data_IF_468618983254
#
_entry.id   IF_468618983254
#
_cell.length_a   1.000
_cell.length_b   1.000
_cell.length_c   1.000
_cell.angle_alpha   90.00
_cell.angle_beta   90.00
_cell.angle_gamma   90.00
#
_symmetry.space_group_name_H-M   'P 1'
#
loop_
_entity.id
_entity.type
_entity.pdbx_description
1 polymer ?
#
# COMPACT_ATOMS: atom_id res chain seq x y z
N UNK A 1 35.92 -7.28 -26.66
CA UNK A 1 36.05 -7.14 -24.66
C UNK A 1 34.86 -8.47 -24.44
N UNK A 2 33.47 -8.22 -24.98
CA UNK A 2 32.16 -9.62 -24.43
C UNK A 2 32.64 -10.86 -25.11
N UNK A 3 33.89 -10.96 -25.59
CA UNK A 3 34.06 -12.75 -25.78
C UNK A 3 34.66 -13.13 -24.90
N UNK A 4 35.68 -12.08 -24.36
CA UNK A 4 36.60 -12.96 -23.02
C UNK A 4 35.64 -13.32 -22.03
N UNK A 5 34.49 -12.51 -21.77
CA UNK A 5 33.67 -12.58 -20.81
C UNK A 5 32.43 -13.36 -20.57
N UNK A 6 31.84 -13.39 -22.20
CA UNK A 6 31.62 -14.95 -22.68
C UNK A 6 32.23 -16.19 -22.08
N UNK A 7 33.26 -16.25 -22.19
CA UNK A 7 34.43 -17.57 -21.82
C UNK A 7 34.55 -17.69 -20.89
N UNK A 8 34.94 -16.48 -19.84
CA UNK A 8 34.76 -16.76 -18.43
C UNK A 8 34.00 -16.91 -17.71
N UNK A 9 32.32 -16.43 -18.16
CA UNK A 9 31.16 -16.67 -18.27
C UNK A 9 31.35 -18.41 -17.95
N UNK A 10 31.30 -19.11 -18.45
CA UNK A 10 30.88 -20.52 -19.21
C UNK A 10 31.19 -21.39 -17.78
N UNK A 11 29.87 -22.23 -18.10
CA UNK A 11 29.57 -23.10 -16.83
C UNK A 11 29.34 -24.28 -17.43
N UNK A 12 29.86 -25.61 -16.90
CA UNK A 12 29.86 -27.14 -17.01
C UNK A 12 29.32 -27.61 -15.98
N UNK A 13 28.34 -28.39 -15.91
CA UNK A 13 27.93 -29.36 -14.46
C UNK A 13 27.79 -28.55 -13.28
N UNK A 14 27.98 -27.14 -12.89
CA UNK A 14 27.62 -26.26 -12.06
C UNK A 14 29.36 -25.66 -11.32
N UNK A 15 30.36 -25.81 -12.36
CA UNK A 15 31.21 -25.95 -12.05
C UNK A 15 31.98 -24.46 -13.40
N UNK A 16 32.04 -23.06 -13.15
CA UNK A 16 32.34 -22.29 -13.26
C UNK A 16 33.84 -21.81 -13.81
N UNK A 17 34.03 -21.57 -15.24
CA UNK A 17 35.16 -21.14 -15.40
C UNK A 17 36.12 -20.25 -14.25
N UNK A 18 35.59 -19.05 -14.38
CA UNK A 18 36.07 -18.28 -12.70
C UNK A 18 36.58 -18.63 -11.88
N UNK A 19 36.01 -19.50 -11.30
CA UNK A 19 35.95 -20.37 -9.87
C UNK A 19 37.36 -20.76 -9.83
N UNK A 20 37.83 -21.52 -11.10
CA UNK A 20 38.83 -22.04 -11.20
C UNK A 20 40.03 -21.43 -11.35
N UNK A 21 39.86 -20.39 -12.22
CA UNK A 21 40.43 -19.52 -12.51
C UNK A 21 41.22 -18.82 -10.94
N UNK A 22 40.08 -18.59 -9.97
CA UNK A 22 40.19 -17.64 -9.32
C UNK A 22 41.26 -18.44 -8.21
N UNK A 23 40.85 -20.19 -8.07
CA UNK A 23 41.49 -21.08 -7.25
C UNK A 23 42.61 -21.07 -7.83
N UNK A 24 43.36 -20.54 -8.85
CA UNK A 24 44.67 -20.87 -9.60
C UNK A 24 44.55 -21.92 -10.23
N UNK A 25 43.75 -22.68 -10.40
CA UNK A 25 43.67 -23.62 -11.41
C UNK A 25 42.97 -24.31 -12.19
N UNK A 26 43.14 -24.21 -13.90
CA UNK A 26 42.54 -24.55 -14.68
C UNK A 26 42.45 -25.77 -15.43
N UNK A 27 41.91 -26.79 -15.03
CA UNK A 27 41.70 -27.96 -15.66
C UNK A 27 40.52 -28.11 -17.08
N UNK A 28 39.68 -27.42 -17.45
CA UNK A 28 39.00 -26.86 -18.32
C UNK A 28 40.23 -25.61 -19.55
N UNK A 29 41.43 -25.18 -19.12
CA UNK A 29 42.39 -24.54 -19.99
C UNK A 29 43.57 -25.29 -19.98
N UNK A 30 43.48 -26.51 -19.26
CA UNK A 30 45.07 -27.83 -19.73
C UNK A 30 44.57 -28.50 -20.91
N UNK A 31 43.27 -28.45 -21.81
CA UNK A 31 42.87 -29.33 -22.88
C UNK A 31 43.42 -28.48 -23.94
N UNK A 32 43.54 -27.34 -23.82
CA UNK A 32 43.84 -26.56 -25.10
C UNK A 32 45.92 -26.61 -25.35
N UNK A 33 46.53 -27.13 -24.64
CA UNK A 33 47.66 -26.48 -24.53
C UNK A 33 48.90 -27.77 -23.36
N UNK A 34 49.87 -27.97 -24.12
CA UNK A 34 50.42 -29.62 -23.32
C UNK A 34 51.26 -28.13 -22.42
N UNK A 35 51.66 -27.17 -22.60
CA UNK A 35 52.90 -25.99 -22.19
C UNK A 35 52.16 -25.80 -20.81
N UNK A 36 53.13 -26.08 -19.69
CA UNK A 36 52.60 -25.87 -18.45
C UNK A 36 52.88 -24.35 -18.24
N UNK A 37 53.97 -23.35 -18.53
CA UNK A 37 54.27 -22.22 -18.64
C UNK A 37 53.44 -21.25 -19.62
N UNK A 38 52.61 -21.51 -20.48
CA UNK A 38 51.53 -20.78 -21.30
C UNK A 38 50.62 -21.02 -20.37
N UNK A 39 49.77 -22.27 -19.73
CA UNK A 39 48.97 -22.21 -19.21
C UNK A 39 48.93 -21.17 -18.03
N UNK A 40 50.06 -21.66 -17.22
CA UNK A 40 50.09 -20.57 -15.92
C UNK A 40 50.17 -19.12 -16.18
N UNK A 41 50.65 -18.65 -17.27
CA UNK A 41 50.88 -17.23 -18.02
C UNK A 41 49.08 -16.91 -18.68
N UNK A 42 47.92 -17.87 -18.60
CA UNK A 42 47.04 -17.77 -19.27
C UNK A 42 46.07 -17.20 -17.79
N UNK A 43 46.23 -18.50 -16.80
CA UNK A 43 45.31 -18.65 -15.23
C UNK A 43 46.00 -17.00 -14.42
N UNK A 44 47.12 -16.54 -14.54
CA UNK A 44 47.13 -14.71 -14.37
C UNK A 44 46.91 -14.19 -15.44
N UNK A 45 47.18 -14.31 -16.38
CA UNK A 45 46.26 -13.26 -17.13
C UNK A 45 44.84 -12.86 -16.58
N UNK A 46 43.94 -14.18 -16.93
CA UNK A 46 42.73 -14.59 -16.44
C UNK A 46 42.47 -13.51 -15.27
N UNK A 47 42.85 -14.09 -14.35
CA UNK A 47 42.62 -13.77 -12.94
C UNK A 47 43.20 -11.72 -12.61
N UNK A 48 43.67 -11.55 -13.45
CA UNK A 48 44.07 -9.86 -13.59
C UNK A 48 43.33 -9.16 -13.93
N UNK A 49 42.25 -9.88 -15.08
CA UNK A 49 41.35 -9.41 -15.33
C UNK A 49 39.78 -9.32 -14.35
N UNK A 50 40.14 -10.07 -13.23
CA UNK A 50 39.10 -10.11 -12.24
C UNK A 50 39.06 -9.33 -11.26
N UNK A 51 40.38 -8.56 -10.83
CA UNK A 51 40.83 -7.58 -9.95
C UNK A 51 40.32 -6.36 -10.08
N UNK A 52 40.23 -5.79 -9.87
CA UNK A 52 40.22 -3.65 -9.45
C UNK A 52 41.48 -3.62 -9.29
N UNK A 53 42.12 -3.21 -10.11
CA UNK A 53 43.41 -2.95 -9.81
C UNK A 53 43.89 -1.08 -8.84
N UNK A 54 42.80 -0.36 -8.69
CA UNK A 54 43.17 0.85 -8.13
C UNK A 54 41.12 1.19 -7.93
N UNK A 55 41.30 1.87 -6.51
CA UNK A 55 39.94 2.39 -6.74
C UNK A 55 39.97 4.26 -6.73
N UNK A 56 39.58 3.98 -7.77
CA UNK A 56 39.71 5.15 -8.34
C UNK A 56 38.06 5.89 -8.60
N UNK A 57 37.37 7.15 -8.16
CA UNK A 57 36.20 7.57 -8.14
C UNK A 57 36.06 8.98 -9.14
N UNK A 58 35.52 8.96 -9.75
CA UNK A 58 34.77 10.12 -11.09
C UNK A 58 34.14 11.42 -10.24
N UNK A 59 34.42 12.70 -10.68
CA UNK A 59 34.34 13.87 -9.88
C UNK A 59 32.50 13.80 -10.71
N UNK A 60 32.25 13.37 -11.11
CA UNK A 60 30.85 12.91 -11.66
C UNK A 60 29.97 11.86 -10.60
N UNK A 61 30.52 11.10 -10.33
CA UNK A 61 30.06 10.06 -9.01
C UNK A 61 29.49 11.01 -8.24
N UNK A 62 28.50 10.13 -7.96
CA UNK A 62 27.57 10.96 -6.37
C UNK A 62 28.80 10.41 -5.37
N UNK A 63 28.86 11.65 -4.28
CA UNK A 63 29.54 11.55 -2.93
C UNK A 63 28.69 12.27 -2.16
N UNK A 64 28.71 11.33 -0.74
CA UNK A 64 27.96 11.80 0.14
C UNK A 64 28.66 11.75 1.54
N UNK A 65 28.61 12.90 2.42
CA UNK A 65 29.40 12.81 3.40
C UNK A 65 28.21 12.34 4.69
N UNK A 66 28.78 11.14 5.57
CA UNK A 66 28.13 10.36 6.34
C UNK A 66 28.57 10.75 7.85
N UNK A 67 27.70 11.35 8.84
CA UNK A 67 28.43 11.66 10.40
C UNK A 67 28.69 10.51 10.81
N UNK A 68 29.68 10.74 11.43
CA UNK A 68 30.40 9.52 12.56
C UNK A 68 29.84 9.69 14.36
N UNK A 69 28.79 9.01 14.72
CA UNK A 69 28.04 9.57 15.87
C UNK A 69 29.04 9.69 17.13
N UNK A 70 30.04 9.39 17.49
CA UNK A 70 31.19 8.58 18.32
C UNK A 70 32.15 9.52 18.51
N UNK A 71 32.39 10.72 17.42
CA UNK A 71 33.82 11.43 17.44
C UNK A 71 33.76 12.84 18.62
N UNK A 72 34.51 13.00 19.22
CA UNK A 72 34.73 14.58 19.68
C UNK A 72 34.67 15.54 19.04
N UNK A 73 35.30 15.14 17.63
CA UNK A 73 35.35 16.29 16.80
C UNK A 73 34.09 15.63 15.40
N UNK A 74 33.73 17.14 14.65
CA UNK A 74 32.66 16.79 13.59
C UNK A 74 33.64 15.96 12.48
N UNK A 75 33.60 14.56 12.50
CA UNK A 75 33.95 13.19 11.69
C UNK A 75 32.97 13.17 10.88
N UNK A 76 33.68 12.97 9.34
CA UNK A 76 32.45 12.22 8.38
C UNK A 76 33.55 10.91 7.85
N UNK A 77 32.54 10.18 7.22
CA UNK A 77 32.77 9.23 6.10
C UNK A 77 32.39 9.75 4.49
N UNK A 78 33.29 9.79 3.80
CA UNK A 78 32.64 9.63 2.35
C UNK A 78 32.52 9.06 1.64
N UNK A 79 31.03 8.44 1.59
CA UNK A 79 30.21 7.52 0.66
C UNK A 79 29.94 7.88 -0.77
N UNK A 80 30.76 7.08 -1.22
CA UNK A 80 30.36 6.92 -3.23
C UNK A 80 29.61 5.81 -3.11
N UNK A 81 28.29 5.99 -3.31
CA UNK A 81 27.42 4.65 -4.01
C UNK A 81 27.35 4.32 -5.46
N UNK A 82 27.42 3.51 -5.40
CA UNK A 82 27.70 2.40 -6.69
C UNK A 82 25.95 1.82 -7.19
N UNK A 83 25.76 2.03 -8.30
CA UNK A 83 24.50 1.83 -9.08
C UNK A 83 24.48 -0.42 -9.07
N UNK A 84 23.72 -0.72 -8.12
CA UNK A 84 24.11 -2.39 -8.23
C UNK A 84 22.87 -2.66 -9.32
N UNK A 85 23.88 -2.72 -10.54
CA UNK A 85 22.95 -3.49 -12.08
C UNK A 85 22.44 -4.48 -11.75
N UNK A 86 22.76 -5.57 -11.32
CA UNK A 86 22.59 -7.43 -10.28
C UNK A 86 21.42 -7.31 -9.83
N UNK A 87 20.77 -6.86 -9.02
CA UNK A 87 19.92 -5.92 -8.19
C UNK A 87 18.41 -5.71 -9.19
N UNK A 88 19.38 -4.35 -9.66
CA UNK A 88 18.03 -4.21 -11.15
C UNK A 88 17.83 -4.67 -11.98
N UNK A 89 18.12 -6.08 -12.23
CA UNK A 89 18.43 -6.72 -13.42
C UNK A 89 17.23 -7.64 -12.92
N UNK A 90 17.84 -8.62 -11.41
CA UNK A 90 16.72 -9.80 -10.68
C UNK A 90 15.54 -8.94 -10.49
N UNK A 91 15.59 -7.39 -9.63
CA UNK A 91 13.95 -6.84 -10.05
C UNK A 91 13.33 -6.33 -11.32
N UNK A 92 14.30 -6.55 -12.09
CA UNK A 92 13.04 -6.42 -14.04
C UNK A 92 13.05 -7.77 -13.97
N UNK A 93 13.99 -8.56 -13.97
CA UNK A 93 12.93 -10.17 -14.21
C UNK A 93 11.61 -10.14 -13.47
N UNK A 94 11.57 -10.12 -12.51
CA UNK A 94 10.59 -10.26 -11.49
C UNK A 94 9.20 -9.18 -11.50
N UNK A 95 9.63 -7.96 -11.87
CA UNK A 95 8.33 -7.28 -12.39
C UNK A 95 7.88 -7.94 -14.07
N UNK A 96 8.62 -7.95 -14.67
CA UNK A 96 8.57 -8.27 -16.42
C UNK A 96 7.90 -9.71 -16.38
N UNK A 97 8.45 -10.37 -15.56
CA UNK A 97 7.61 -12.44 -15.23
C UNK A 97 6.30 -12.04 -14.33
N UNK A 98 5.73 -11.35 -13.97
CA UNK A 98 4.12 -10.31 -13.06
C UNK A 98 4.07 -9.76 -13.57
N UNK A 99 4.30 -9.24 -14.90
CA UNK A 99 3.26 -8.60 -16.16
C UNK A 99 2.89 -9.19 -17.48
N UNK A 100 3.79 -9.87 -17.83
CA UNK A 100 4.45 -10.56 -19.07
C UNK A 100 3.95 -12.27 -19.13
N UNK A 101 4.95 -13.26 -18.13
CA UNK A 101 4.81 -14.39 -17.44
C UNK A 101 3.46 -15.09 -17.43
N UNK A 102 3.67 -15.78 -16.52
CA UNK A 102 2.44 -16.93 -16.12
C UNK A 102 1.65 -16.36 -15.12
N UNK A 103 1.86 -15.14 -14.43
CA UNK A 103 0.41 -14.25 -13.67
C UNK A 103 -0.65 -14.10 -14.68
N UNK A 104 -0.18 -13.81 -16.18
CA UNK A 104 -1.10 -13.80 -17.20
C UNK A 104 -2.66 -14.77 -16.92
N UNK A 105 -2.12 -16.10 -16.72
CA UNK A 105 -3.55 -17.16 -16.38
C UNK A 105 -4.17 -16.56 -15.00
N UNK A 106 -3.36 -16.01 -14.33
CA UNK A 106 -3.76 -16.23 -12.89
C UNK A 106 -4.89 -14.69 -12.83
N UNK A 107 -4.97 -13.58 -13.58
CA UNK A 107 -5.79 -12.29 -13.86
C UNK A 107 -6.57 -12.85 -14.78
N UNK A 108 -7.02 -13.82 -15.44
CA UNK A 108 -7.53 -13.94 -16.35
C UNK A 108 -8.64 -14.89 -15.46
N UNK A 109 -8.30 -16.23 -14.96
CA UNK A 109 -9.15 -16.72 -13.92
C UNK A 109 -9.56 -15.34 -12.71
N UNK A 110 -9.15 -14.59 -11.76
CA UNK A 110 -9.66 -13.83 -11.59
C UNK A 110 -10.70 -12.74 -12.26
N UNK A 111 -10.75 -12.45 -13.39
CA UNK A 111 -11.44 -11.90 -14.16
C UNK A 111 -13.21 -12.16 -14.48
N UNK A 112 -12.50 -13.67 -14.28
CA UNK A 112 -13.34 -14.92 -15.01
C UNK A 112 -14.41 -14.89 -13.85
N UNK A 113 -14.04 -14.83 -12.28
CA UNK A 113 -14.23 -15.23 -11.01
C UNK A 113 -13.54 -16.98 -10.93
N UNK A 114 -12.45 -17.49 -11.66
CA UNK A 114 -12.89 -18.28 -11.09
C UNK A 114 -11.70 -18.70 -10.37
N UNK A 115 -11.13 -20.02 -9.39
CA UNK A 115 -9.67 -20.15 -8.83
C UNK A 115 -8.85 -20.74 -9.42
N UNK A 116 -7.88 -20.07 -8.84
CA UNK A 116 -6.46 -20.49 -9.43
C UNK A 116 -5.36 -20.96 -8.39
N UNK A 117 -4.44 -21.68 -8.35
CA UNK A 117 -3.55 -22.61 -6.99
C UNK A 117 -2.27 -21.27 -6.81
N UNK A 118 -1.99 -20.93 -8.16
CA UNK A 118 -1.11 -19.66 -7.86
C UNK A 118 -1.48 -18.55 -7.53
N UNK A 119 -0.51 -17.41 -6.44
CA UNK A 119 -0.60 -16.17 -6.31
C UNK A 119 -0.69 -15.67 -7.11
N UNK A 120 -1.71 -14.46 -7.16
CA UNK A 120 -1.83 -13.09 -8.03
C UNK A 120 -0.87 -11.94 -7.52
N UNK A 121 0.40 -11.91 -8.01
CA UNK A 121 1.63 -10.61 -7.63
C UNK A 121 1.34 -9.61 -8.62
N UNK A 122 1.42 -8.50 -8.29
CA UNK A 122 1.11 -7.01 -8.89
C UNK A 122 2.02 -6.08 -8.13
N UNK A 123 2.80 -5.14 -8.97
CA UNK A 123 3.61 -4.06 -8.84
C UNK A 123 2.75 -2.84 -9.24
N UNK A 124 2.24 -2.72 -8.34
CA UNK A 124 1.75 -1.20 -9.06
C UNK A 124 2.20 0.29 -8.86
N UNK A 125 1.93 1.11 -9.82
CA UNK A 125 2.56 2.55 -10.12
C UNK A 125 4.15 2.43 -9.88
N UNK A 126 4.73 1.47 -10.27
CA UNK A 126 6.38 1.74 -11.02
C UNK A 126 6.71 2.60 -11.78
N UNK A 127 7.64 3.30 -11.69
CA UNK A 127 8.21 4.22 -12.85
C UNK A 127 9.52 3.93 -13.56
N UNK A 128 9.72 3.77 -14.94
CA UNK A 128 10.82 3.48 -15.81
C UNK A 128 12.46 4.36 -15.30
N UNK A 129 12.86 4.15 -15.57
CA UNK A 129 14.12 5.29 -15.14
C UNK A 129 15.17 4.75 -16.51
N UNK A 130 15.21 5.15 -18.01
CA UNK A 130 16.12 4.85 -18.80
C UNK A 130 17.51 5.37 -18.37
N UNK A 131 18.34 4.42 -18.97
CA UNK A 131 19.90 4.67 -19.09
C UNK A 131 20.62 5.07 -20.06
N UNK A 132 21.19 5.40 -20.57
CA UNK A 132 21.86 5.31 -22.01
C UNK A 132 21.05 6.58 -23.64
N UNK A 133 20.41 7.05 -22.73
CA UNK A 133 19.50 7.86 -23.63
C UNK A 133 19.38 6.77 -25.46
N UNK A 134 19.96 7.49 -26.52
CA UNK A 134 19.84 6.42 -27.94
C UNK A 134 20.38 5.89 -27.91
N UNK A 135 21.51 5.49 -26.70
CA UNK A 135 22.58 4.35 -26.85
C UNK A 135 22.91 3.48 -26.05
N UNK A 136 21.69 3.39 -25.36
CA UNK A 136 21.51 1.98 -24.05
C UNK A 136 22.60 1.18 -23.95
N UNK A 137 23.27 0.72 -25.27
CA UNK A 137 24.54 -0.32 -25.24
C UNK A 137 26.05 -0.12 -24.56
N UNK A 138 26.23 1.03 -24.10
CA UNK A 138 27.35 1.01 -23.65
C UNK A 138 27.90 1.36 -22.04
N UNK A 139 26.69 0.86 -21.51
CA UNK A 139 26.46 1.26 -20.07
C UNK A 139 27.13 0.05 -19.06
N UNK A 140 26.44 -0.67 -19.43
CA UNK A 140 26.78 -2.27 -19.40
C UNK A 140 25.87 -3.15 -20.02
N UNK A 141 26.79 -4.39 -19.90
CA UNK A 141 25.47 -5.60 -20.29
C UNK A 141 24.56 -5.73 -20.24
N UNK A 142 24.54 -5.94 -18.06
CA UNK A 142 23.17 -6.30 -18.12
C UNK A 142 22.25 -4.69 -18.51
N UNK A 143 22.39 -3.54 -18.96
CA UNK A 143 21.81 -2.69 -19.08
C UNK A 143 21.50 -3.25 -20.41
N UNK A 144 22.20 -3.48 -21.14
CA UNK A 144 21.60 -3.63 -22.83
C UNK A 144 20.31 -5.51 -22.88
N UNK A 145 20.42 -5.76 -21.78
CA UNK A 145 19.86 -7.09 -21.54
C UNK A 145 18.23 -6.41 -21.61
N UNK A 146 18.31 -5.49 -20.45
CA UNK A 146 17.04 -4.82 -19.65
C UNK A 146 17.17 -3.32 -20.79
N UNK A 147 17.62 -3.44 -22.09
CA UNK A 147 17.44 -2.37 -23.00
C UNK A 147 17.53 -0.50 -22.41
N UNK A 148 17.98 -1.23 -21.57
CA UNK A 148 18.74 0.63 -20.85
C UNK A 148 17.31 0.89 -19.85
N UNK A 149 16.55 0.11 -19.23
CA UNK A 149 15.16 0.51 -18.24
C UNK A 149 15.85 -0.14 -16.97
N UNK A 150 15.39 0.45 -16.03
CA UNK A 150 14.97 -0.02 -15.09
C UNK A 150 13.89 -0.05 -13.92
N UNK A 151 12.94 -0.75 -13.25
CA UNK A 151 12.42 0.09 -12.92
C UNK A 151 11.81 0.67 -11.22
N UNK A 152 11.29 1.32 -11.17
CA UNK A 152 11.52 1.94 -9.31
C UNK A 152 9.95 1.80 -8.90
N UNK A 153 10.09 1.06 -7.96
CA UNK A 153 8.87 0.66 -6.66
C UNK A 153 8.55 1.88 -6.24
N UNK A 154 6.98 2.20 -6.00
CA UNK A 154 6.58 3.45 -5.68
C UNK A 154 6.63 3.05 -4.15
N UNK A 155 7.51 4.32 -3.95
CA UNK A 155 7.49 4.97 -2.46
C UNK A 155 7.13 6.23 -2.15
N UNK A 156 5.98 6.76 -3.26
CA UNK A 156 5.13 8.00 -2.84
C UNK A 156 4.56 7.79 -0.87
N UNK A 157 4.42 9.21 -0.74
CA UNK A 157 3.84 8.98 0.63
C UNK A 157 2.40 8.82 0.28
N UNK A 158 1.34 8.74 0.82
CA UNK A 158 -0.28 8.88 0.72
C UNK A 158 -0.45 9.85 0.24
N UNK A 159 -0.62 9.96 -0.91
CA UNK A 159 -1.39 11.09 -1.75
C UNK A 159 -2.40 12.52 -0.77
N UNK A 160 -2.58 13.62 -0.15
CA UNK A 160 -3.02 14.34 0.27
C UNK A 160 -4.36 13.78 -0.35
N UNK A 161 -5.34 13.29 0.51
CA UNK A 161 -6.74 13.09 0.19
C UNK A 161 -7.33 14.42 0.07
N UNK A 162 -8.35 14.39 -0.77
CA UNK A 162 -9.24 16.16 -0.61
C UNK A 162 -9.61 16.01 0.82
N UNK A 163 -9.58 17.30 1.29
CA UNK A 163 -10.04 18.04 2.43
C UNK A 163 -11.92 17.20 2.58
N UNK A 164 -12.03 16.97 3.15
CA UNK A 164 -13.55 16.57 3.81
C UNK A 164 -14.45 18.12 3.67
N UNK A 165 -15.08 18.32 2.30
CA UNK A 165 -16.21 19.23 2.83
C UNK A 165 -17.38 19.26 2.95
N UNK A 166 -17.64 20.28 3.93
CA UNK A 166 -18.87 20.19 4.69
C UNK A 166 -20.16 19.57 3.86
N UNK A 167 -20.79 18.76 4.28
CA UNK A 167 -22.10 18.32 3.40
C UNK A 167 -23.02 19.15 3.30
N UNK A 168 -23.26 19.98 2.77
CA UNK A 168 -23.71 21.47 2.60
C UNK A 168 -25.45 20.83 1.88
N UNK A 169 -25.15 19.77 0.50
CA UNK A 169 -26.15 19.89 -0.07
C UNK A 169 -26.82 18.27 0.03
N UNK A 170 -26.37 17.91 1.30
CA UNK A 170 -26.81 16.62 2.08
C UNK A 170 -28.40 16.32 2.64
N UNK A 171 -28.83 16.20 3.18
CA UNK A 171 -30.05 15.94 4.64
C UNK A 171 -29.48 15.18 5.33
N UNK A 172 -28.58 14.43 5.27
CA UNK A 172 -28.04 13.63 6.21
C UNK A 172 -26.65 13.15 5.82
N UNK A 173 -25.66 12.80 6.43
CA UNK A 173 -24.06 12.31 6.56
C UNK A 173 -24.11 10.85 6.28
N UNK A 174 -25.13 10.50 6.09
CA UNK A 174 -25.47 8.68 5.49
C UNK A 174 -25.65 8.97 3.54
N UNK A 175 -24.82 9.89 3.09
CA UNK A 175 -24.60 10.16 1.81
C UNK A 175 -24.11 9.01 0.76
N UNK A 176 -23.82 9.29 -0.58
CA UNK A 176 -23.35 8.31 -1.79
C UNK A 176 -21.79 8.57 -1.18
N UNK A 177 -21.23 9.37 -0.89
CA UNK A 177 -19.25 9.30 -0.59
C UNK A 177 -19.16 8.31 0.80
N UNK A 178 -20.01 8.53 1.62
CA UNK A 178 -19.99 7.85 3.22
C UNK A 178 -20.49 6.61 2.79
N UNK A 179 -21.26 5.89 1.92
CA UNK A 179 -21.60 4.69 1.20
C UNK A 179 -20.61 4.25 0.70
N UNK A 180 -19.60 4.99 -0.59
CA UNK A 180 -18.79 4.61 -1.50
C UNK A 180 -17.79 4.44 -0.31
N UNK A 181 -17.69 4.70 0.77
CA UNK A 181 -16.07 4.70 1.62
C UNK A 181 -16.50 3.34 2.37
N UNK A 182 -18.01 2.68 2.73
CA UNK A 182 -17.95 1.20 3.42
C UNK A 182 -18.35 0.71 2.31
N UNK A 183 -18.50 0.80 1.31
CA UNK A 183 -19.13 -0.56 0.17
C UNK A 183 -18.71 -2.09 0.57
N UNK A 184 -17.14 -1.97 0.12
CA UNK A 184 -16.93 -3.21 0.61
C UNK A 184 -17.15 -3.81 1.91
N UNK A 185 -17.02 -3.37 2.97
CA UNK A 185 -17.44 -3.71 4.02
C UNK A 185 -18.76 -4.68 4.45
N UNK A 186 -19.71 -3.11 3.28
CA UNK A 186 -21.08 -3.61 3.27
C UNK A 186 -21.41 -4.98 2.29
N UNK A 187 -20.76 -5.28 1.48
CA UNK A 187 -20.95 -6.54 0.30
C UNK A 187 -20.17 -7.77 1.25
N UNK A 188 -19.28 -7.31 2.07
CA UNK A 188 -18.82 -8.69 2.77
C UNK A 188 -20.23 -8.98 3.77
N UNK A 189 -20.42 -7.82 4.39
CA UNK A 189 -21.57 -8.02 5.34
C UNK A 189 -23.20 -8.72 4.45
N UNK A 190 -23.48 -8.36 3.84
CA UNK A 190 -24.41 -8.80 2.81
C UNK A 190 -23.93 -10.47 2.55
N UNK A 191 -23.28 -10.74 2.38
CA UNK A 191 -22.37 -11.71 1.67
C UNK A 191 -22.49 -12.83 2.88
N UNK A 192 -22.40 -12.35 4.19
CA UNK A 192 -22.10 -13.47 5.72
C UNK A 192 -23.40 -13.52 6.10
N UNK A 193 -24.56 -12.55 5.78
CA UNK A 193 -26.11 -12.77 6.37
C UNK A 193 -26.21 -13.59 5.05
N UNK A 194 -26.24 -13.84 3.67
CA UNK A 194 -27.07 -14.41 3.15
C UNK A 194 -26.82 -16.23 3.25
N UNK A 195 -25.07 -16.40 3.74
CA UNK A 195 -24.61 -17.62 3.83
C UNK A 195 -25.10 -17.86 5.52
N UNK A 196 -25.63 -17.41 6.33
CA UNK A 196 -25.89 -17.44 7.53
C UNK A 196 -27.38 -18.48 7.80
N UNK A 197 -26.97 -19.99 8.16
CA UNK A 197 -27.81 -20.98 8.45
C UNK A 197 -28.83 -20.64 9.99
N UNK A 198 -29.78 -21.13 9.63
CA UNK A 198 -30.31 -21.15 11.08
C UNK A 198 -29.67 -21.47 12.53
N UNK A 199 -29.53 -22.79 12.17
CA UNK A 199 -28.92 -23.68 13.21
C UNK A 199 -26.90 -22.97 13.61
N UNK A 200 -26.67 -21.23 13.01
CA UNK A 200 -25.50 -21.17 13.62
C UNK A 200 -25.49 -20.18 13.97
N UNK A 201 -27.09 -19.39 14.63
CA UNK A 201 -27.35 -18.46 15.75
C UNK A 201 -27.03 -19.30 17.15
N UNK A 202 -25.55 -18.81 17.21
CA UNK A 202 -24.61 -18.90 18.40
C UNK A 202 -24.16 -17.51 18.68
N UNK A 203 -23.45 -17.75 19.94
CA UNK A 203 -22.83 -16.56 20.28
C UNK A 203 -21.61 -16.12 19.26
N UNK A 204 -21.00 -16.40 18.86
CA UNK A 204 -19.68 -16.63 18.16
C UNK A 204 -20.04 -16.05 16.56
N UNK A 205 -21.76 -16.41 16.12
CA UNK A 205 -22.21 -15.36 14.79
C UNK A 205 -22.13 -14.41 15.25
N UNK A 206 -22.81 -13.99 15.96
CA UNK A 206 -23.50 -13.03 16.47
C UNK A 206 -22.13 -11.48 17.07
N UNK A 207 -20.83 -12.34 18.16
CA UNK A 207 -19.62 -11.75 17.96
C UNK A 207 -19.25 -11.53 16.82
N UNK A 208 -19.25 -11.85 15.71
CA UNK A 208 -18.22 -12.34 14.40
C UNK A 208 -18.84 -11.13 13.85
N UNK A 209 -20.88 -10.93 13.85
CA UNK A 209 -21.57 -9.88 12.80
C UNK A 209 -20.74 -8.39 13.81
N UNK A 210 -21.02 -8.19 14.70
CA UNK A 210 -21.01 -6.88 15.57
C UNK A 210 -19.19 -6.87 15.63
N UNK A 211 -18.31 -7.51 15.42
CA UNK A 211 -16.75 -6.81 15.71
C UNK A 211 -16.25 -6.96 14.35
N UNK A 212 -16.43 -7.55 13.36
CA UNK A 212 -16.26 -7.89 12.13
C UNK A 212 -16.58 -6.74 10.84
N UNK A 213 -18.18 -6.95 11.45
CA UNK A 213 -18.67 -6.43 10.07
C UNK A 213 -19.50 -4.81 10.66
N UNK A 214 -20.02 -4.82 11.90
CA UNK A 214 -21.26 -4.04 12.67
C UNK A 214 -20.02 -2.75 12.87
N UNK A 215 -19.44 -2.74 13.83
CA UNK A 215 -18.49 -2.05 14.81
C UNK A 215 -17.57 -1.55 13.60
N UNK A 216 -16.64 -2.11 12.31
CA UNK A 216 -15.61 -1.56 11.91
C UNK A 216 -16.58 -0.28 10.92
N UNK A 217 -18.09 -0.63 10.27
CA UNK A 217 -18.61 0.44 9.55
C UNK A 217 -18.94 1.62 10.31
N UNK A 218 -19.17 1.32 11.53
CA UNK A 218 -19.45 2.78 12.96
C UNK A 218 -18.56 3.21 12.80
N UNK A 219 -17.00 2.42 12.99
CA UNK A 219 -15.66 3.27 13.25
C UNK A 219 -15.42 4.39 12.10
N UNK A 220 -15.59 3.40 11.10
CA UNK A 220 -15.26 4.79 9.51
C UNK A 220 -16.16 5.83 9.36
N UNK A 221 -17.42 5.68 10.12
CA UNK A 221 -18.51 6.62 10.59
C UNK A 221 -18.03 7.70 11.30
N UNK A 222 -17.35 6.96 12.28
CA UNK A 222 -17.03 8.03 13.39
C UNK A 222 -15.67 9.03 12.64
N UNK A 223 -14.86 7.99 12.24
CA UNK A 223 -13.79 8.73 11.09
C UNK A 223 -14.02 9.54 10.08
N UNK A 224 -15.18 9.37 9.59
CA UNK A 224 -15.42 10.29 8.50
C UNK A 224 -15.98 11.58 8.91
N UNK A 225 -16.49 11.87 10.41
CA UNK A 225 -17.59 12.55 11.48
C UNK A 225 -16.30 13.42 11.47
N UNK A 226 -15.01 12.93 12.33
CA UNK A 226 -14.22 13.39 12.64
C UNK A 226 -13.10 14.34 11.61
N UNK A 227 -12.98 14.07 10.60
CA UNK A 227 -13.16 14.37 9.49
C UNK A 227 -13.43 15.81 8.66
N UNK A 228 -14.78 15.77 8.82
CA UNK A 228 -15.58 16.90 9.16
C UNK A 228 -15.69 18.18 9.76
N UNK A 229 -15.40 17.28 11.07
CA UNK A 229 -15.78 18.36 12.50
C UNK A 229 -13.96 19.21 12.33
N UNK A 230 -12.96 18.39 11.84
CA UNK A 230 -11.78 19.09 11.61
C UNK A 230 -12.02 20.61 10.03
N UNK A 231 -12.65 20.29 9.62
CA UNK A 231 -13.29 21.69 8.74
C UNK A 231 -13.50 23.24 9.70
N UNK A 232 -13.48 24.39 9.28
CA UNK A 232 -13.65 25.21 9.92
C UNK A 232 -14.99 25.35 10.22
N UNK A 233 -15.55 25.85 11.03
CA UNK A 233 -16.48 25.44 12.03
C UNK A 233 -17.58 26.85 11.24
N UNK A 234 -18.97 26.57 11.71
CA UNK A 234 -19.67 27.40 11.45
C UNK A 234 -20.72 27.78 10.03
N UNK A 235 -19.84 26.69 9.43
CA UNK A 235 -21.17 26.18 7.94
C UNK A 235 -22.46 25.45 8.66
N UNK A 236 -22.74 25.21 9.27
CA UNK A 236 -23.61 24.32 9.58
C UNK A 236 -25.32 25.41 9.58
N UNK A 237 -24.82 26.99 9.56
CA UNK A 237 -25.74 28.30 9.64
C UNK A 237 -26.09 28.46 8.52
N UNK A 238 -25.05 28.28 7.46
CA UNK A 238 -25.22 28.73 6.21
C UNK A 238 -26.97 28.39 5.49
N UNK A 239 -27.31 29.20 4.70
CA UNK A 239 -28.70 29.18 3.98
C UNK A 239 -28.35 27.78 2.78
N UNK A 240 -27.11 27.59 2.28
CA UNK A 240 -26.91 26.42 1.63
C UNK A 240 -27.00 25.01 2.43
N UNK A 241 -26.98 24.82 3.93
CA UNK A 241 -26.97 23.57 4.09
C UNK A 241 -28.39 23.57 4.41
N UNK A 242 -28.74 22.41 3.78
CA UNK A 242 -29.74 21.43 3.73
C UNK A 242 -29.83 20.03 4.90
N UNK A 243 -28.47 20.10 5.68
CA UNK A 243 -28.88 18.60 6.98
C UNK A 243 -29.48 19.22 7.90
N UNK A 244 -29.96 17.95 7.95
CA UNK A 244 -30.40 17.91 9.78
C UNK A 244 -30.35 18.15 10.58
N UNK A 245 -31.36 19.60 11.58
CA UNK A 245 -30.38 20.01 12.66
C UNK A 245 -29.26 18.98 13.41
N UNK A 246 -29.69 18.05 13.99
CA UNK A 246 -28.78 17.01 14.77
C UNK A 246 -27.77 16.44 14.18
N UNK A 247 -27.70 16.13 12.75
CA UNK A 247 -26.35 16.13 12.39
C UNK A 247 -25.42 17.47 12.33
N UNK A 248 -26.14 18.52 12.26
CA UNK A 248 -25.09 20.02 11.90
C UNK A 248 -24.73 19.54 13.43
N UNK A 249 -25.88 19.88 14.45
CA UNK A 249 -24.99 19.60 15.84
C UNK A 249 -23.93 18.67 16.09
N UNK A 250 -24.23 17.92 15.34
CA UNK A 250 -22.85 16.64 15.45
C UNK A 250 -21.43 17.15 15.03
N UNK A 251 -21.60 17.91 13.76
CA UNK A 251 -20.53 17.80 12.74
C UNK A 251 -19.87 19.00 13.26
N UNK A 252 -20.52 20.34 13.33
CA UNK A 252 -20.10 21.28 13.24
C UNK A 252 -19.54 22.19 14.78
N UNK A 253 -18.90 21.56 15.53
CA UNK A 253 -18.54 21.58 16.73
C UNK A 253 -18.00 22.99 17.62
N UNK A 254 -17.17 23.88 16.70
CA UNK A 254 -17.09 25.04 17.48
C UNK A 254 -17.21 26.38 16.48
N UNK A 255 -19.31 25.90 16.08
CA UNK A 255 -19.79 27.01 16.00
C UNK A 255 -20.16 28.11 16.92
N UNK A 256 -20.23 29.53 16.69
CA UNK A 256 -19.91 30.78 16.99
C UNK A 256 -21.19 30.74 17.59
N UNK A 257 -22.13 30.43 17.61
CA UNK A 257 -23.48 30.09 17.89
C UNK A 257 -23.85 29.99 18.85
N UNK A 258 -24.27 30.92 20.21
CA UNK A 258 -24.40 29.99 21.71
C UNK A 258 -25.94 29.20 21.63
N UNK A 259 -26.91 29.40 20.60
CA UNK A 259 -27.77 28.71 20.92
C UNK A 259 -27.51 27.20 20.39
N UNK A 260 -26.72 27.40 19.04
CA UNK A 260 -26.16 25.90 18.77
C UNK A 260 -25.38 25.33 19.68
N UNK A 261 -24.54 25.68 20.44
CA UNK A 261 -24.08 25.00 21.34
C UNK A 261 -25.00 24.72 22.64
N UNK A 262 -25.59 25.80 22.63
CA UNK A 262 -27.04 24.62 23.76
C UNK A 262 -27.57 23.78 23.84
N UNK A 263 -27.80 23.70 22.49
CA UNK A 263 -29.16 22.79 21.55
C UNK A 263 -27.66 21.64 21.70
N UNK A 264 -26.65 21.51 21.03
CA UNK A 264 -25.57 20.63 21.19
C UNK A 264 -25.46 19.78 22.64
N UNK A 265 -25.16 20.37 23.71
CA UNK A 265 -25.11 20.07 25.16
C UNK A 265 -26.51 19.36 25.26
N UNK A 266 -27.85 18.98 24.94
CA UNK A 266 -28.26 18.71 25.29
C UNK A 266 -28.44 17.06 25.04
N UNK A 267 -27.47 16.73 24.01
CA UNK A 267 -27.16 15.38 23.22
C UNK A 267 -28.34 14.81 23.01
N UNK A 268 -29.55 15.30 22.56
CA UNK A 268 -30.88 14.83 22.04
C UNK A 268 -30.59 14.22 21.09
N UNK A 269 -29.36 14.99 20.09
CA UNK A 269 -29.01 14.50 18.70
C UNK A 269 -28.36 12.97 18.48
N UNK A 270 -27.80 12.96 19.27
CA UNK A 270 -27.01 11.46 19.42
C UNK A 270 -28.46 10.47 19.53
N UNK A 271 -29.15 10.36 19.64
CA UNK A 271 -30.73 9.50 19.49
C UNK A 271 -30.60 9.31 17.89
N UNK A 272 -30.83 10.48 17.69
CA UNK A 272 -31.51 10.69 16.28
C UNK A 272 -30.20 10.41 15.05
N UNK A 273 -29.27 10.52 15.61
CA UNK A 273 -28.18 10.09 14.32
C UNK A 273 -28.17 8.70 14.55
N UNK A 274 -27.97 7.83 15.25
CA UNK A 274 -28.11 6.61 15.63
C UNK A 274 -29.33 5.77 14.91
N UNK A 275 -30.94 6.45 15.32
CA UNK A 275 -31.46 5.90 14.28
C UNK A 275 -31.41 6.18 12.55
N UNK A 276 -31.09 7.19 12.39
CA UNK A 276 -30.71 7.45 11.28
C UNK A 276 -29.75 6.59 10.53
N UNK A 277 -28.56 6.47 11.55
CA UNK A 277 -27.78 5.22 10.99
C UNK A 277 -28.38 3.43 10.66
N UNK A 278 -29.13 3.10 11.80
CA UNK A 278 -29.54 1.80 11.76
C UNK A 278 -30.83 1.44 10.54
N UNK A 279 -31.86 2.67 10.35
CA UNK A 279 -32.23 2.77 8.80
C UNK A 279 -31.60 3.05 7.81
N UNK A 280 -30.54 3.83 7.55
CA UNK A 280 -29.54 3.53 6.49
C UNK A 280 -29.26 2.21 6.63
N UNK A 281 -28.35 1.70 6.94
CA UNK A 281 -27.85 0.41 7.63
C UNK A 281 -28.54 -1.02 6.80
N UNK A 282 -29.94 -1.09 7.19
CA UNK A 282 -30.83 -1.57 7.34
C UNK A 282 -31.61 -1.68 5.49
N UNK A 283 -31.16 -0.51 4.73
CA UNK A 283 -31.74 -0.34 3.94
C UNK A 283 -30.68 -0.44 2.98
N UNK A 284 -29.02 -0.28 3.40
CA UNK A 284 -27.98 -1.02 2.43
C UNK A 284 -28.03 -2.31 2.23
N UNK A 285 -28.65 -3.36 3.72
CA UNK A 285 -28.29 -4.58 3.75
C UNK A 285 -29.52 -5.28 3.24
N UNK A 286 -30.53 -4.36 2.41
CA UNK A 286 -31.48 -5.08 2.30
C UNK A 286 -31.92 -6.09 1.13
N UNK A 287 -32.24 -7.57 1.54
CA UNK A 287 -31.95 -8.47 0.83
C UNK A 287 -33.92 -9.43 0.70
N UNK A 288 -34.41 -9.23 -0.40
CA UNK A 288 -35.77 -9.20 -0.28
C UNK A 288 -35.65 -11.10 -0.33
N UNK A 289 -34.81 -11.74 -0.73
CA UNK A 289 -34.53 -12.71 -1.67
C UNK A 289 -34.16 -14.00 -0.25
N UNK A 290 -33.50 -13.58 0.74
CA UNK A 290 -32.32 -14.60 1.69
C UNK A 290 -32.80 -13.91 2.80
N UNK A 291 -33.23 -12.86 3.52
CA UNK A 291 -33.42 -12.68 5.03
C UNK A 291 -34.23 -11.22 5.07
N UNK A 292 -35.03 -11.34 6.36
CA UNK A 292 -35.75 -9.81 6.33
C UNK A 292 -35.35 -9.52 7.57
N UNK A 293 -34.93 -8.17 7.55
CA UNK A 293 -34.52 -6.87 8.49
C UNK A 293 -35.64 -6.24 9.15
N UNK A 294 -36.25 -6.24 10.46
CA UNK A 294 -37.30 -5.50 10.55
C UNK A 294 -36.89 -4.36 11.67
N UNK A 295 -37.31 -3.91 12.54
CA UNK A 295 -37.68 -3.61 14.25
C UNK A 295 -36.60 -3.86 14.97
N UNK A 296 -36.57 -5.04 15.42
CA UNK A 296 -35.31 -5.94 15.83
C UNK A 296 -34.09 -5.63 15.67
N UNK A 297 -33.79 -5.81 14.15
CA UNK A 297 -33.02 -5.35 14.23
C UNK A 297 -32.09 -4.22 13.84
N UNK A 298 -33.56 -3.22 13.70
CA UNK A 298 -32.93 -1.78 13.73
C UNK A 298 -32.84 -1.41 15.09
N UNK A 299 -33.88 -1.80 15.98
CA UNK A 299 -33.35 -1.60 17.33
C UNK A 299 -32.22 -1.94 17.84
N UNK A 300 -31.39 -2.81 17.39
CA UNK A 300 -30.30 -3.42 17.77
C UNK A 300 -29.06 -2.40 16.87
N UNK A 301 -28.99 -2.57 16.13
CA UNK A 301 -28.04 -1.49 15.21
C UNK A 301 -28.32 -0.05 16.42
N UNK A 302 -29.02 0.69 16.00
CA UNK A 302 -29.62 2.12 16.67
C UNK A 302 -28.31 1.84 18.23
N UNK A 303 -28.98 1.14 18.94
CA UNK A 303 -28.40 1.06 20.48
C UNK A 303 -26.87 0.72 20.35
N UNK A 304 -26.61 -0.29 19.25
CA UNK A 304 -25.25 -0.06 19.12
C UNK A 304 -24.34 1.25 18.62
N UNK A 305 -24.75 1.90 17.81
CA UNK A 305 -24.83 2.95 17.13
C UNK A 305 -24.43 3.98 18.56
N UNK A 306 -25.57 3.99 18.98
CA UNK A 306 -25.74 4.57 20.02
C UNK A 306 -24.70 4.74 21.30
N UNK A 307 -24.36 3.56 21.72
CA UNK A 307 -23.55 3.08 22.42
C UNK A 307 -21.95 3.39 22.15
N UNK A 308 -21.40 3.76 20.88
CA UNK A 308 -20.26 3.91 20.34
C UNK A 308 -19.92 5.46 19.98
N UNK A 309 -21.64 6.03 19.28
CA UNK A 309 -21.49 7.62 19.56
C UNK A 309 -21.23 8.53 20.62
N UNK A 310 -21.96 7.47 22.10
CA UNK A 310 -21.90 8.69 23.44
C UNK A 310 -20.09 8.35 23.56
N UNK A 311 -19.63 7.42 22.96
CA UNK A 311 -18.33 6.98 23.20
C UNK A 311 -17.36 8.14 23.00
N UNK A 312 -17.64 7.97 21.67
CA UNK A 312 -16.93 9.01 20.70
C UNK A 312 -16.94 10.48 21.15
N UNK A 313 -18.57 11.06 21.77
CA UNK A 313 -18.43 12.35 22.20
C UNK A 313 -18.08 12.83 23.36
N UNK A 314 -18.49 11.48 24.45
CA UNK A 314 -16.87 11.83 25.66
C UNK A 314 -15.78 12.10 25.51
N UNK A 315 -14.75 11.98 24.62
CA UNK A 315 -13.70 12.23 23.71
C UNK A 315 -13.35 12.99 23.02
N UNK A 316 -14.68 13.66 22.25
CA UNK A 316 -14.33 14.70 21.31
C UNK A 316 -14.37 16.22 22.41
N UNK A 317 -13.43 17.05 22.19
CA UNK A 317 -13.14 18.23 22.93
C UNK A 317 -13.96 18.87 22.59
N UNK A 318 -14.36 19.22 23.83
CA UNK A 318 -15.21 20.83 24.15
C UNK A 318 -14.83 22.13 23.44
N UNK A 319 -15.71 22.86 23.18
CA UNK A 319 -14.81 24.30 22.82
C UNK A 319 -14.41 25.03 23.99
N UNK A 320 -12.97 24.97 24.11
CA UNK A 320 -12.19 25.70 25.38
C UNK A 320 -11.56 24.69 25.92
N UNK A 321 -11.60 23.44 25.45
CA UNK A 321 -10.82 22.60 26.53
C UNK A 321 -9.41 21.66 25.59
N UNK A 322 -8.05 22.15 26.47
CA UNK A 322 -7.40 21.57 25.81
C UNK A 322 -6.95 20.32 25.77
#
# INVERSE_FOLDING_TARGET
MLDVAKLLNLKVEGEGLINQIQQGSSPALSEFTSDAALLSSWVEGFKEALGDQELTVNSLTKQVYFPVSNAEESEYHLICPLFSSALCHQLHEKVTASRYGTSKEVREARKVGNYHSLMDVNFPQTAIQKFGGSNAQNISQLNRERYGQTFLLNASPPTFQPQAKPPLSHKTIFDNQFTRKVIASLREFKTFLENLKPHENNFKTRYKRDHYFVIPIIEQLLHYASSIQKIESGWALLPECSLKAEHALWLDLNNEDSGFQTERGKRNWLSVVANDFATWLIKQLKSDEHYLLGDVEHAYFHKLCLHHLTRFERVTPAKGGI
#
